data_IF_352466952442
#
_entry.id   IF_352466952442
#
_cell.length_a   1.000
_cell.length_b   1.000
_cell.length_c   1.000
_cell.angle_alpha   90.00
_cell.angle_beta   90.00
_cell.angle_gamma   90.00
#
_symmetry.space_group_name_H-M   'P 1'
#
loop_
_entity.id
_entity.type
_entity.pdbx_description
1 polymer ?
#
# COMPACT_ATOMS: atom_id res chain seq x y z
N UNK A 1 7.36 15.33 -14.66
CA UNK A 1 9.13 15.47 -14.00
C UNK A 1 8.83 14.42 -13.48
N UNK A 2 10.54 13.64 -14.81
CA UNK A 2 10.94 12.69 -14.45
C UNK A 2 11.90 12.83 -13.17
N UNK A 3 11.48 11.66 -12.47
CA UNK A 3 12.41 12.01 -10.99
C UNK A 3 13.83 11.36 -10.89
N UNK A 4 14.73 11.81 -11.78
CA UNK A 4 15.45 11.25 -12.07
C UNK A 4 16.76 12.82 -11.77
N UNK A 5 17.54 12.60 -11.21
CA UNK A 5 18.08 14.09 -10.41
C UNK A 5 19.61 13.92 -10.88
N UNK A 6 20.15 12.10 -11.00
CA UNK A 6 21.78 12.09 -11.29
C UNK A 6 21.46 10.44 -12.43
N UNK A 7 22.99 10.50 -13.42
CA UNK A 7 23.00 9.53 -14.11
C UNK A 7 23.91 8.88 -13.90
N UNK A 8 24.24 7.63 -13.09
CA UNK A 8 25.29 6.65 -12.86
C UNK A 8 26.47 6.38 -14.30
N UNK A 9 27.54 6.24 -14.00
CA UNK A 9 28.44 6.31 -15.12
C UNK A 9 27.90 4.57 -15.78
N UNK A 10 27.63 3.93 -15.13
CA UNK A 10 27.00 2.29 -15.94
C UNK A 10 25.66 3.17 -17.06
N UNK A 11 24.95 3.95 -16.07
CA UNK A 11 23.49 4.20 -17.20
C UNK A 11 24.06 5.06 -18.21
N UNK A 12 24.90 5.80 -18.22
CA UNK A 12 25.67 6.34 -19.31
C UNK A 12 26.78 6.27 -20.38
N UNK A 13 27.32 4.66 -19.79
CA UNK A 13 27.89 3.56 -20.65
C UNK A 13 26.75 2.79 -21.33
N UNK A 14 25.74 2.20 -20.73
CA UNK A 14 24.81 1.73 -21.52
C UNK A 14 24.07 2.08 -22.35
N UNK A 15 23.30 3.71 -22.28
CA UNK A 15 22.87 4.87 -22.66
C UNK A 15 23.62 5.01 -23.93
N UNK A 16 25.11 5.11 -23.86
CA UNK A 16 25.85 5.48 -25.33
C UNK A 16 26.23 4.26 -25.79
N UNK A 17 26.33 3.33 -25.59
CA UNK A 17 26.59 1.57 -26.20
C UNK A 17 25.33 1.58 -27.36
N UNK A 18 23.65 1.49 -26.09
CA UNK A 18 22.99 0.77 -27.03
C UNK A 18 21.86 2.10 -27.38
N UNK A 19 21.79 2.76 -27.01
CA UNK A 19 21.03 3.92 -27.32
C UNK A 19 21.31 4.43 -28.59
N UNK A 20 22.49 5.48 -28.19
CA UNK A 20 23.38 5.73 -29.54
C UNK A 20 24.25 5.17 -30.15
N UNK A 21 24.76 4.00 -30.08
CA UNK A 21 25.60 2.60 -30.20
C UNK A 21 26.76 3.65 -30.95
N UNK A 22 27.57 4.38 -29.91
CA UNK A 22 28.56 4.88 -30.06
C UNK A 22 29.52 3.37 -30.56
N UNK A 23 29.97 3.39 -31.23
CA UNK A 23 30.54 2.25 -31.96
C UNK A 23 32.24 2.18 -31.10
N UNK A 24 32.80 3.59 -31.04
CA UNK A 24 34.18 3.42 -29.62
C UNK A 24 34.15 3.03 -28.47
N UNK A 25 32.71 2.81 -28.22
CA UNK A 25 33.15 2.03 -26.48
C UNK A 25 32.07 1.00 -26.29
N UNK A 26 32.73 -0.07 -27.05
CA UNK A 26 32.18 -1.63 -26.57
C UNK A 26 32.14 -2.02 -25.42
N UNK A 27 32.86 -1.71 -24.26
CA UNK A 27 33.14 -2.51 -23.21
C UNK A 27 32.94 -1.11 -22.20
N UNK A 28 32.79 -1.76 -20.56
CA UNK A 28 32.67 -0.87 -19.67
C UNK A 28 33.91 -0.40 -19.45
N UNK A 29 35.05 -1.24 -19.59
CA UNK A 29 36.16 -0.42 -19.29
C UNK A 29 36.53 0.11 -20.05
N UNK A 30 36.48 0.09 -21.17
CA UNK A 30 36.90 1.56 -22.21
C UNK A 30 36.28 2.54 -21.87
N UNK A 31 34.98 2.66 -21.32
CA UNK A 31 34.17 4.15 -21.17
C UNK A 31 34.76 4.32 -19.69
N UNK A 32 35.01 3.56 -18.84
CA UNK A 32 35.60 4.03 -17.31
C UNK A 32 36.97 4.85 -17.83
N UNK A 33 37.92 4.09 -18.64
CA UNK A 33 38.96 4.97 -19.16
C UNK A 33 38.70 6.24 -19.86
N UNK A 34 38.00 5.76 -20.73
CA UNK A 34 37.59 7.17 -21.53
C UNK A 34 36.88 8.31 -20.00
N UNK A 35 36.62 7.87 -19.28
CA UNK A 35 35.80 9.07 -18.38
C UNK A 35 36.60 9.48 -17.79
N UNK A 36 37.29 8.77 -17.20
CA UNK A 36 39.04 9.12 -16.51
C UNK A 36 39.85 10.12 -16.69
N UNK A 37 40.12 9.97 -18.60
CA UNK A 37 40.76 10.71 -18.99
C UNK A 37 40.26 12.00 -19.67
N UNK A 38 38.55 12.16 -19.76
CA UNK A 38 37.96 13.04 -20.15
C UNK A 38 36.57 13.45 -19.20
N UNK A 39 37.06 13.75 -17.93
CA UNK A 39 35.75 14.29 -16.87
C UNK A 39 34.56 15.28 -17.67
N UNK A 40 34.88 16.25 -17.87
CA UNK A 40 34.54 17.36 -18.94
C UNK A 40 33.48 16.94 -19.72
N UNK A 41 33.79 15.81 -20.79
CA UNK A 41 32.79 14.76 -21.75
C UNK A 41 31.98 14.13 -21.29
N UNK A 42 32.28 13.42 -19.92
CA UNK A 42 31.23 13.25 -19.05
C UNK A 42 30.01 13.73 -18.91
N UNK A 43 30.46 14.97 -18.11
CA UNK A 43 29.15 16.32 -17.61
C UNK A 43 28.69 16.37 -18.86
N UNK A 44 29.32 16.50 -20.18
CA UNK A 44 28.26 16.87 -21.29
C UNK A 44 27.59 15.55 -21.68
N UNK A 45 27.68 14.32 -21.63
CA UNK A 45 26.87 13.12 -21.76
C UNK A 45 26.08 13.33 -21.08
N UNK A 46 26.44 13.35 -19.65
CA UNK A 46 24.81 13.32 -18.58
C UNK A 46 23.93 14.60 -18.75
N UNK A 47 24.75 15.70 -19.23
CA UNK A 47 23.59 16.71 -19.50
C UNK A 47 22.95 16.44 -20.91
N UNK A 48 23.67 15.86 -21.70
CA UNK A 48 22.78 15.75 -23.08
C UNK A 48 21.30 14.77 -22.79
N UNK A 49 21.87 13.75 -21.89
CA UNK A 49 21.15 12.44 -20.91
C UNK A 49 19.81 13.45 -20.75
N UNK A 50 20.01 14.42 -20.04
CA UNK A 50 19.14 14.85 -19.29
C UNK A 50 18.11 15.22 -19.83
N UNK A 51 18.95 16.02 -20.38
CA UNK A 51 17.78 17.02 -22.00
C UNK A 51 16.94 16.40 -22.68
N UNK A 52 17.56 15.07 -23.16
CA UNK A 52 16.93 14.47 -24.20
C UNK A 52 15.71 13.29 -23.06
N UNK A 53 16.18 12.87 -22.01
CA UNK A 53 15.34 12.02 -21.12
C UNK A 53 13.97 12.80 -20.77
N UNK A 54 14.25 14.19 -20.29
CA UNK A 54 13.35 15.36 -19.76
C UNK A 54 12.00 15.31 -20.72
N UNK A 55 12.46 15.04 -22.11
CA UNK A 55 11.58 15.79 -23.23
C UNK A 55 10.64 14.52 -23.51
N UNK A 56 11.03 13.35 -22.71
CA UNK A 56 10.26 12.23 -23.22
C UNK A 56 8.96 11.98 -21.96
N UNK A 57 7.78 11.46 -22.79
CA UNK A 57 6.91 10.76 -22.05
C UNK A 57 7.21 9.50 -21.23
N UNK A 58 7.80 9.64 -20.45
CA UNK A 58 7.78 7.91 -19.71
C UNK A 58 6.44 7.32 -18.93
N UNK A 59 6.22 6.47 -18.88
CA UNK A 59 5.11 5.74 -18.41
C UNK A 59 5.85 5.15 -17.31
N UNK A 60 5.26 5.17 -15.96
CA UNK A 60 5.84 4.30 -15.20
C UNK A 60 5.10 2.95 -15.18
N UNK A 61 6.28 1.86 -15.35
CA UNK A 61 5.42 0.34 -15.37
C UNK A 61 5.28 -0.17 -13.53
N UNK A 62 6.33 0.71 -12.66
CA UNK A 62 5.87 0.49 -11.44
C UNK A 62 7.26 0.33 -10.58
N UNK A 63 6.92 -0.58 -9.13
CA UNK A 63 8.60 -0.61 -8.66
C UNK A 63 8.49 -2.02 -8.33
N UNK A 64 10.03 -2.68 -8.58
CA UNK A 64 10.14 -3.74 -8.73
C UNK A 64 11.87 -4.14 -7.92
N UNK A 65 11.78 -5.53 -7.33
CA UNK A 65 13.23 -6.01 -7.28
C UNK A 65 13.71 -6.64 -8.33
N UNK A 66 15.19 -5.94 -8.85
CA UNK A 66 15.78 -6.30 -10.10
C UNK A 66 16.87 -7.09 -9.22
N UNK A 67 16.96 -8.21 -9.44
CA UNK A 67 17.93 -8.80 -9.16
C UNK A 67 18.08 -8.90 -7.44
N UNK A 68 19.17 -9.13 -6.85
CA UNK A 68 19.29 -9.45 -5.66
C UNK A 68 19.70 -8.19 -5.13
N UNK A 69 19.07 -6.80 -5.51
CA UNK A 69 18.83 -5.35 -5.24
C UNK A 69 17.21 -5.09 -4.35
N UNK A 70 17.70 -3.92 -3.90
CA UNK A 70 16.43 -2.88 -3.53
C UNK A 70 16.22 -2.73 -4.27
N UNK A 71 14.15 -2.31 -4.12
CA UNK A 71 13.72 -1.89 -5.38
C UNK A 71 13.89 -0.65 -5.79
N UNK A 72 13.61 -1.13 -7.17
CA UNK A 72 13.90 0.04 -8.18
C UNK A 72 12.76 0.31 -9.19
N UNK A 73 12.87 1.86 -9.46
CA UNK A 73 11.57 2.69 -10.72
C UNK A 73 11.46 2.20 -11.56
N UNK A 74 10.83 1.74 -12.41
CA UNK A 74 10.73 1.32 -13.52
C UNK A 74 10.07 1.89 -14.46
N UNK A 75 10.96 3.07 -15.63
CA UNK A 75 9.92 3.89 -16.25
C UNK A 75 10.33 3.14 -17.77
N UNK A 76 9.58 2.91 -19.12
CA UNK A 76 9.72 3.03 -20.33
C UNK A 76 8.85 3.94 -21.12
N UNK A 77 9.95 4.65 -22.25
CA UNK A 77 10.07 5.13 -23.19
C UNK A 77 9.21 4.10 -24.04
N UNK A 78 8.15 4.45 -24.82
CA UNK A 78 7.30 3.43 -25.27
C UNK A 78 7.53 4.01 -27.06
N UNK A 79 8.07 5.34 -27.38
CA UNK A 79 7.89 5.73 -28.70
C UNK A 79 9.42 4.95 -29.22
N UNK A 80 10.97 5.39 -28.10
CA UNK A 80 12.47 4.77 -28.30
C UNK A 80 12.34 3.37 -27.84
N UNK A 81 11.14 2.40 -27.13
CA UNK A 81 11.23 1.24 -26.43
C UNK A 81 12.48 1.24 -25.60
N UNK A 82 12.33 2.06 -24.58
CA UNK A 82 13.93 1.93 -23.92
C UNK A 82 13.46 1.85 -22.51
N UNK A 83 13.71 1.28 -21.46
CA UNK A 83 13.42 0.49 -20.37
C UNK A 83 14.98 1.32 -19.69
N UNK A 84 14.00 2.72 -18.53
CA UNK A 84 14.58 3.27 -17.86
C UNK A 84 14.49 2.94 -16.37
N UNK A 85 15.95 2.74 -15.60
CA UNK A 85 15.77 1.98 -14.09
C UNK A 85 16.11 2.91 -13.43
N UNK A 86 15.12 3.53 -12.32
CA UNK A 86 15.58 4.86 -11.52
C UNK A 86 15.70 4.25 -10.16
N UNK A 87 16.72 4.46 -9.44
CA UNK A 87 16.43 4.34 -7.60
C UNK A 87 16.94 5.65 -6.76
N UNK A 88 16.73 6.11 -6.03
CA UNK A 88 16.59 7.07 -5.19
C UNK A 88 17.25 8.31 -6.20
N UNK A 89 16.31 8.54 -6.74
CA UNK A 89 16.19 9.72 -8.41
C UNK A 89 17.81 9.45 -9.12
N UNK A 90 18.47 8.49 -8.59
CA UNK A 90 19.57 7.97 -9.91
C UNK A 90 18.89 7.35 -10.93
N UNK A 91 19.70 7.63 -12.23
CA UNK A 91 19.19 6.35 -13.36
C UNK A 91 20.46 5.60 -13.25
N UNK A 92 20.02 4.19 -12.87
CA UNK A 92 21.27 3.39 -12.69
C UNK A 92 21.08 2.74 -13.79
N UNK A 93 20.42 2.40 -14.91
CA UNK A 93 21.08 1.62 -16.05
C UNK A 93 19.36 2.10 -17.58
N UNK A 94 19.67 1.72 -18.19
CA UNK A 94 18.68 1.61 -19.28
C UNK A 94 18.98 0.52 -20.64
N UNK A 95 18.21 -0.01 -20.67
CA UNK A 95 18.17 -0.78 -21.82
C UNK A 95 16.90 -0.88 -23.14
N UNK A 96 17.43 -0.42 -24.04
CA UNK A 96 16.72 -0.63 -25.40
C UNK A 96 15.83 -1.81 -25.58
N UNK A 97 14.81 -1.93 -25.80
CA UNK A 97 13.97 -3.20 -25.75
C UNK A 97 14.19 -3.79 -27.49
N UNK A 98 14.78 -4.70 -27.69
CA UNK A 98 15.32 -5.27 -29.07
C UNK A 98 15.39 -6.75 -29.12
N UNK A 99 14.38 -7.49 -29.31
CA UNK A 99 13.99 -8.81 -29.33
C UNK A 99 14.13 -10.07 -30.14
N UNK A 100 14.79 -9.38 -31.87
CA UNK A 100 14.83 -10.00 -32.76
C UNK A 100 15.68 -8.99 -33.86
N UNK A 101 16.35 -9.75 -34.57
CA UNK A 101 16.90 -8.80 -35.51
C UNK A 101 16.09 -8.34 -36.40
N UNK A 102 14.74 -8.07 -36.58
CA UNK A 102 13.55 -7.08 -37.60
C UNK A 102 13.20 -6.42 -36.74
N UNK A 103 13.45 -5.21 -37.15
CA UNK A 103 12.45 -4.09 -36.07
C UNK A 103 10.91 -3.84 -36.50
N UNK A 104 10.37 -4.66 -37.84
CA UNK A 104 9.04 -5.18 -37.80
C UNK A 104 8.64 -6.31 -36.58
N UNK A 105 9.43 -7.04 -36.60
CA UNK A 105 9.02 -7.90 -36.09
C UNK A 105 9.14 -7.60 -34.26
N UNK A 106 10.12 -6.50 -34.16
CA UNK A 106 10.32 -6.15 -32.49
C UNK A 106 8.95 -5.09 -32.36
N UNK A 107 8.51 -4.76 -33.41
CA UNK A 107 7.47 -3.67 -33.33
C UNK A 107 6.17 -4.65 -33.08
N UNK A 108 6.06 -5.65 -33.43
CA UNK A 108 4.57 -6.61 -33.16
C UNK A 108 5.20 -7.00 -31.60
N UNK A 109 5.95 -7.92 -31.48
CA UNK A 109 6.53 -8.08 -30.14
C UNK A 109 5.95 -7.44 -29.38
N UNK A 110 6.57 -5.93 -29.22
CA UNK A 110 6.43 -4.84 -28.17
C UNK A 110 4.71 -4.17 -27.84
N UNK A 111 4.03 -4.35 -29.10
CA UNK A 111 2.62 -3.98 -29.40
C UNK A 111 2.14 -5.29 -27.97
N UNK A 112 2.13 -6.57 -28.57
CA UNK A 112 1.77 -7.46 -27.83
C UNK A 112 2.41 -7.57 -26.26
N UNK A 113 3.45 -6.98 -26.07
CA UNK A 113 3.81 -7.11 -24.27
C UNK A 113 3.19 -5.60 -23.75
N UNK A 114 2.62 -4.67 -24.93
CA UNK A 114 1.68 -3.44 -23.94
C UNK A 114 0.57 -3.68 -23.72
N UNK A 115 0.32 -4.66 -24.99
CA UNK A 115 -1.50 -5.22 -24.93
C UNK A 115 -1.60 -6.03 -23.17
N UNK A 116 -0.56 -7.00 -23.04
CA UNK A 116 -0.58 -7.76 -21.65
C UNK A 116 -0.52 -7.20 -20.40
N UNK A 117 0.67 -5.90 -20.42
CA UNK A 117 0.70 -4.93 -19.45
C UNK A 117 -0.52 -4.17 -19.13
N UNK A 118 -1.01 -3.76 -20.43
CA UNK A 118 -2.40 -3.05 -20.32
C UNK A 118 -4.01 -4.04 -19.46
N UNK A 119 -3.77 -4.97 -20.35
CA UNK A 119 -4.71 -6.02 -19.63
C UNK A 119 -4.60 -6.27 -18.44
N UNK A 120 -3.33 -6.66 -17.71
CA UNK A 120 -2.98 -6.73 -16.52
C UNK A 120 -3.40 -5.51 -15.30
N UNK A 121 -2.72 -4.53 -15.83
CA UNK A 121 -2.99 -2.65 -15.15
C UNK A 121 -4.59 -3.33 -14.86
N UNK A 122 -5.59 -3.48 -15.82
CA UNK A 122 -6.89 -3.34 -15.67
C UNK A 122 -7.32 -4.09 -14.80
N UNK A 123 -7.11 -5.44 -15.07
CA UNK A 123 -7.62 -6.37 -13.87
C UNK A 123 -7.06 -6.36 -12.40
N UNK A 124 -5.90 -5.75 -12.31
CA UNK A 124 -5.48 -5.14 -11.02
C UNK A 124 -6.19 -4.18 -10.40
N UNK A 125 -6.50 -3.11 -11.40
CA UNK A 125 -7.19 -1.70 -10.94
C UNK A 125 -8.81 -2.42 -10.74
N UNK A 126 -9.48 -3.52 -11.33
CA UNK A 126 -10.92 -4.01 -10.87
C UNK A 126 -10.76 -4.89 -9.63
N UNK A 127 -9.83 -5.42 -9.37
CA UNK A 127 -9.80 -5.90 -7.99
C UNK A 127 -9.81 -4.81 -6.97
N UNK A 128 -8.71 -4.34 -7.08
CA UNK A 128 -8.90 -2.90 -6.12
C UNK A 128 -10.27 -2.19 -5.91
N UNK A 129 -11.18 -1.87 -7.12
CA UNK A 129 -12.45 -1.87 -7.23
C UNK A 129 -13.23 -2.21 -5.63
N UNK A 130 -12.99 -3.59 -6.06
CA UNK A 130 -14.24 -4.86 -5.54
C UNK A 130 -13.51 -4.77 -4.23
N UNK A 131 -12.48 -4.75 -3.84
CA UNK A 131 -12.15 -4.78 -2.13
C UNK A 131 -12.52 -3.62 -1.94
N UNK A 132 -12.46 -2.28 -2.50
CA UNK A 132 -12.93 -0.92 -2.24
C UNK A 132 -14.35 -1.18 -1.54
N UNK A 133 -15.16 -1.58 -2.29
CA UNK A 133 -16.63 -1.99 -2.03
C UNK A 133 -16.99 -2.76 -1.03
N UNK A 134 -16.55 -4.12 -1.12
CA UNK A 134 -16.38 -5.37 -0.22
C UNK A 134 -15.81 -4.31 1.32
N UNK A 135 -15.23 -3.86 1.28
CA UNK A 135 -14.73 -2.68 2.74
C UNK A 135 -15.35 -1.99 3.22
N UNK A 136 -16.10 -1.09 2.21
CA UNK A 136 -17.40 -0.21 2.70
C UNK A 136 -18.57 -1.04 3.30
N UNK A 137 -19.05 -1.76 2.78
CA UNK A 137 -19.98 -3.03 3.02
C UNK A 137 -19.73 -3.76 4.38
N UNK A 138 -18.22 -3.84 4.59
CA UNK A 138 -18.09 -4.43 5.84
C UNK A 138 -17.96 -3.78 7.17
N UNK A 139 -17.51 -2.64 7.12
CA UNK A 139 -17.88 -1.58 7.90
C UNK A 139 -18.55 -0.76 8.05
N UNK A 140 -19.71 -0.80 7.49
CA UNK A 140 -21.60 -0.82 7.18
C UNK A 140 -21.76 -1.67 8.28
N UNK A 141 -21.76 -3.34 8.30
CA UNK A 141 -22.52 -3.86 8.79
C UNK A 141 -21.58 -3.78 9.98
N UNK A 142 -20.32 -3.73 10.34
CA UNK A 142 -19.63 -3.40 11.31
C UNK A 142 -20.59 -2.25 12.94
N UNK A 143 -20.53 -1.42 11.87
CA UNK A 143 -20.67 -0.09 12.47
C UNK A 143 -22.41 -0.32 13.28
N UNK A 144 -23.27 -1.16 12.29
CA UNK A 144 -24.76 -1.65 12.70
C UNK A 144 -25.01 -3.01 13.70
N UNK A 145 -23.36 -3.72 13.86
CA UNK A 145 -23.01 -4.70 14.86
C UNK A 145 -22.77 -3.82 16.61
N UNK A 146 -21.99 -3.07 16.13
CA UNK A 146 -21.82 -1.80 17.37
C UNK A 146 -22.43 -1.55 17.71
N UNK A 147 -23.62 -1.11 16.69
CA UNK A 147 -24.82 0.02 17.45
C UNK A 147 -25.70 -0.87 18.32
N UNK A 148 -26.22 -2.36 17.32
CA UNK A 148 -26.65 -3.37 18.21
C UNK A 148 -26.32 -3.67 19.76
N UNK A 149 -25.06 -3.66 19.74
CA UNK A 149 -23.86 -4.18 20.58
C UNK A 149 -24.30 -3.08 22.00
N UNK A 150 -24.27 -1.56 21.97
CA UNK A 150 -24.62 -0.38 22.12
C UNK A 150 -26.27 -0.47 23.58
N UNK A 151 -27.10 -0.92 22.54
CA UNK A 151 -28.37 -1.01 22.93
C UNK A 151 -28.39 -2.32 23.95
N UNK A 152 -28.28 -3.76 24.00
CA UNK A 152 -27.90 -4.65 24.68
C UNK A 152 -27.43 -4.34 25.67
N UNK A 153 -26.03 -3.70 25.99
CA UNK A 153 -25.47 -2.95 26.93
C UNK A 153 -26.14 -2.20 27.83
N UNK A 154 -27.24 -1.25 27.48
CA UNK A 154 -28.38 -0.19 27.79
C UNK A 154 -29.46 -1.37 28.66
N UNK A 155 -29.63 -2.33 27.66
CA UNK A 155 -30.67 -3.20 28.16
C UNK A 155 -30.18 -3.94 29.40
N UNK A 156 -28.81 -4.27 29.30
CA UNK A 156 -28.65 -5.30 31.20
C UNK A 156 -28.38 -4.27 32.14
N UNK A 157 -27.39 -2.93 31.65
CA UNK A 157 -27.70 -1.96 32.82
C UNK A 157 -29.39 -2.00 33.16
N UNK A 158 -30.38 -1.67 32.80
CA UNK A 158 -31.65 -1.68 32.83
C UNK A 158 -32.12 -2.92 34.09
N UNK A 159 -31.90 -3.44 33.49
CA UNK A 159 -32.34 -4.73 34.49
C UNK A 159 -31.55 -5.44 35.29
N UNK A 160 -30.14 -5.00 35.55
CA UNK A 160 -29.14 -4.54 36.61
C UNK A 160 -30.03 -3.52 37.84
N UNK A 161 -30.24 -2.73 37.19
CA UNK A 161 -31.10 -1.90 38.36
C UNK A 161 -31.90 -2.37 38.89
N UNK A 162 -33.10 -3.08 37.50
CA UNK A 162 -34.76 -3.29 38.36
C UNK A 162 -34.26 -4.73 39.28
N UNK A 163 -33.66 -5.65 39.10
CA UNK A 163 -33.10 -6.68 40.07
C UNK A 163 -32.42 -6.08 41.53
N UNK A 164 -31.69 -4.53 41.57
CA UNK A 164 -31.56 -4.09 42.70
C UNK A 164 -32.11 -3.67 43.39
N UNK A 165 -33.72 -3.02 42.80
CA UNK A 165 -34.60 -2.47 43.10
C UNK A 165 -35.36 -3.81 43.77
N UNK A 166 -35.98 -5.05 43.48
CA UNK A 166 -36.60 -6.19 43.69
C UNK A 166 -35.65 -6.87 44.62
N UNK A 167 -34.33 -6.67 45.40
CA UNK A 167 -33.51 -6.92 46.21
C UNK A 167 -33.92 -6.24 47.21
N UNK A 168 -34.02 -5.15 47.16
CA UNK A 168 -34.28 -3.87 47.84
C UNK A 168 -35.57 -4.73 48.43
N UNK A 169 -36.60 -4.37 47.77
CA UNK A 169 -38.11 -4.92 47.98
C UNK A 169 -38.21 -6.05 49.33
N UNK A 170 -37.77 -7.21 48.82
CA UNK A 170 -37.44 -8.80 49.10
C UNK A 170 -36.24 -7.93 50.76
N UNK A 171 -35.93 -7.08 50.64
CA UNK A 171 -34.99 -6.90 52.41
C UNK A 171 -36.28 -6.29 53.29
N UNK A 172 -36.63 -5.49 53.03
CA UNK A 172 -38.22 -4.42 53.08
C UNK A 172 -38.68 -5.46 54.02
N UNK A 173 -39.54 -6.28 52.90
CA UNK A 173 -40.65 -6.99 53.83
C UNK A 173 -39.82 -8.11 54.53
N UNK A 174 -38.49 -8.53 54.66
CA UNK A 174 -38.26 -9.60 55.66
C UNK A 174 -37.68 -8.41 57.29
N UNK A 175 -37.67 -7.37 57.25
CA UNK A 175 -37.55 -6.56 57.93
C UNK A 175 -38.63 -6.72 58.74
N UNK A 176 -39.93 -6.21 57.52
CA UNK A 176 -41.15 -6.40 58.62
C UNK A 176 -41.74 -7.45 59.18
N UNK A 177 -41.55 -8.59 58.27
CA UNK A 177 -41.98 -9.87 59.11
C UNK A 177 -41.00 -9.68 60.56
N UNK A 178 -39.95 -9.30 60.85
CA UNK A 178 -38.76 -9.45 61.70
C UNK A 178 -39.59 -8.94 62.85
N UNK A 179 -40.34 -7.29 62.62
CA UNK A 179 -40.83 -6.65 63.32
C UNK A 179 -41.99 -7.22 64.09
N UNK A 180 -42.87 -7.91 62.70
CA UNK A 180 -44.22 -8.96 63.38
C UNK A 180 -44.29 -9.62 64.27
N UNK A 181 -42.62 -10.40 64.07
CA UNK A 181 -42.38 -11.42 64.96
C UNK A 181 -42.07 -11.18 66.48
N UNK A 182 -41.60 -9.63 66.33
CA UNK A 182 -41.28 -9.24 68.11
C UNK A 182 -42.82 -8.96 68.40
N UNK A 183 -43.39 -8.27 67.49
CA UNK A 183 -44.75 -7.89 68.00
C UNK A 183 -45.42 -8.67 68.47
N UNK A 184 -45.21 -10.40 68.43
CA UNK A 184 -46.31 -11.48 68.35
C UNK A 184 -45.81 -11.65 69.97
N UNK A 185 -44.26 -12.19 69.79
CA UNK A 185 -43.88 -12.44 70.90
C UNK A 185 -43.74 -11.72 72.46
N UNK A 186 -43.74 -9.67 72.04
CA UNK A 186 -44.60 -8.84 73.08
C UNK A 186 -46.00 -9.37 73.72
N UNK A 187 -46.22 -9.91 72.59
CA UNK A 187 -48.17 -10.01 72.81
C UNK A 187 -48.15 -11.43 73.54
N UNK A 188 -47.45 -12.25 73.35
CA UNK A 188 -47.22 -13.93 74.10
C UNK A 188 -47.07 -13.39 75.41
N UNK A 189 -46.20 -12.78 75.50
CA UNK A 189 -44.77 -12.50 76.88
C UNK A 189 -46.33 -11.61 78.18
N UNK A 190 -46.94 -10.81 77.42
CA UNK A 190 -47.82 -9.61 78.39
C UNK A 190 -49.20 -10.67 78.69
N UNK A 191 -49.47 -11.98 77.91
CA UNK A 191 -50.56 -12.89 78.22
C UNK A 191 -50.42 -13.35 79.18
N UNK A 192 -48.60 -14.29 79.56
CA UNK A 192 -47.95 -15.19 80.33
C UNK A 192 -48.04 -14.48 82.05
N UNK A 193 -48.27 -13.51 81.83
CA UNK A 193 -47.58 -12.44 82.88
C UNK A 193 -46.63 -12.20 83.48
N UNK A 194 -45.80 -12.20 82.77
CA UNK A 194 -44.35 -11.95 82.57
C UNK A 194 -43.66 -10.95 81.80
#
# INVERSE_FOLDING_TARGET
MNDINNITKHAAFRYMQRVKKNNEILTEAQFNNFVKLNPEKFEEIKKMMFEEIDQLKLEFLGEYKIRNNEKSNVHLDQEKRIIYIVKDKNLVTCYKLNFVNCEESNEQIFKAFMKDIFINKNKKNNLITMLEQENIKNNNSITEIELKLKKLKQEINKLEEEKKELLNSVSDKKTELEIIDEEIKLSIQKMLNI
#
